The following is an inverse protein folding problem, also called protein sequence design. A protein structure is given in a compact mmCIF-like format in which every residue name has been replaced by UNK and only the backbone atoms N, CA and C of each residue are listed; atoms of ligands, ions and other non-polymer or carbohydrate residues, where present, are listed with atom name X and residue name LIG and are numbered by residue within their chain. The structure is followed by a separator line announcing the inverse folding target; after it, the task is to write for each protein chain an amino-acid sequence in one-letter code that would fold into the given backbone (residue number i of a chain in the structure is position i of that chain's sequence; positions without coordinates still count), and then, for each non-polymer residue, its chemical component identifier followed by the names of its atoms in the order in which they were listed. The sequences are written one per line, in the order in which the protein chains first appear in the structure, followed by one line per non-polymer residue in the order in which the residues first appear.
data_IF_124500756250
#
_entry.id   IF_124500756250
#
_cell.length_a   1.000
_cell.length_b   1.000
_cell.length_c   1.000
_cell.angle_alpha   90.00
_cell.angle_beta   90.00
_cell.angle_gamma   90.00
#
_symmetry.space_group_name_H-M   'P 1'
#
loop_
_entity.id
_entity.type
_entity.pdbx_description
1 polymer ?
#
# COMPACT_ATOMS: atom_id res chain seq x y z
N UNK A 1 -3.35 7.08 -26.33
CA UNK A 1 -3.92 6.16 -25.27
C UNK A 1 -3.21 5.19 -24.83
N UNK A 2 -2.55 5.20 -23.30
CA UNK A 2 -1.08 4.25 -23.58
C UNK A 2 -2.08 2.82 -22.40
N UNK A 3 -2.00 2.22 -22.79
CA UNK A 3 -2.31 0.75 -21.56
C UNK A 3 -1.19 0.04 -21.56
N UNK A 4 -1.06 0.14 -19.94
CA UNK A 4 0.37 -1.05 -19.41
C UNK A 4 -0.56 -1.50 -18.94
N UNK A 5 0.12 -3.07 -19.15
CA UNK A 5 -0.33 -4.06 -18.51
C UNK A 5 0.62 -4.81 -17.70
N UNK A 6 0.41 -4.37 -16.34
CA UNK A 6 0.69 -5.11 -15.21
C UNK A 6 -0.30 -5.93 -14.59
N UNK A 7 -0.74 -7.35 -15.37
CA UNK A 7 -1.56 -8.51 -14.72
C UNK A 7 -2.94 -7.90 -13.47
N UNK A 8 -3.74 -7.92 -14.44
CA UNK A 8 -4.49 -7.80 -15.50
C UNK A 8 -5.63 -6.52 -16.09
N UNK A 9 -5.16 -5.46 -14.70
CA UNK A 9 -5.86 -4.49 -15.29
C UNK A 9 -5.25 -3.06 -16.58
N UNK A 10 -5.74 -3.13 -17.64
CA UNK A 10 -4.92 -2.19 -18.32
C UNK A 10 -5.68 -0.56 -18.00
N UNK A 11 -4.93 0.76 -18.07
CA UNK A 11 -5.40 2.06 -17.60
C UNK A 11 -5.00 2.54 -18.50
N UNK A 12 -5.56 3.75 -18.58
CA UNK A 12 -4.93 4.65 -19.34
C UNK A 12 -4.35 6.04 -19.21
N UNK A 13 -3.23 6.24 -19.21
CA UNK A 13 -2.47 6.97 -18.76
C UNK A 13 -3.25 8.55 -19.83
N UNK A 14 -3.17 9.45 -18.57
CA UNK A 14 -3.75 10.86 -19.35
C UNK A 14 -2.33 11.58 -18.80
N UNK A 15 -2.34 13.00 -20.01
CA UNK A 15 -1.18 13.83 -19.73
C UNK A 15 -0.83 14.35 -18.08
N UNK A 16 0.26 14.12 -18.01
CA UNK A 16 0.51 14.20 -16.40
C UNK A 16 0.12 13.03 -15.39
N UNK A 17 0.27 11.91 -15.64
CA UNK A 17 0.74 10.59 -14.88
C UNK A 17 2.00 9.87 -14.49
N UNK A 18 2.47 9.87 -13.38
CA UNK A 18 3.81 9.15 -13.05
C UNK A 18 3.55 7.32 -12.29
N UNK A 19 4.22 6.58 -12.66
CA UNK A 19 4.07 6.02 -12.29
C UNK A 19 5.31 5.03 -11.76
N UNK A 20 5.97 4.19 -10.89
CA UNK A 20 6.78 4.08 -10.03
C UNK A 20 7.00 2.35 -10.56
N UNK A 21 8.18 1.71 -11.00
CA UNK A 21 8.57 0.61 -10.91
C UNK A 21 9.41 0.11 -9.89
N UNK A 22 9.64 -0.79 -9.25
CA UNK A 22 10.35 -1.63 -8.36
C UNK A 22 11.16 -2.42 -9.10
N UNK A 23 12.72 -2.85 -8.31
CA UNK A 23 13.23 -3.73 -9.51
C UNK A 23 12.95 -4.91 -9.22
N UNK A 24 13.16 -5.75 -10.59
CA UNK A 24 12.40 -7.02 -10.76
C UNK A 24 10.64 -6.70 -11.24
N UNK A 25 10.27 -5.75 -11.48
CA UNK A 25 8.96 -5.70 -12.35
C UNK A 25 9.28 -5.63 -13.54
N UNK A 26 8.07 -6.02 -14.26
CA UNK A 26 8.05 -6.38 -15.94
C UNK A 26 6.85 -5.23 -15.83
N UNK A 27 7.52 -4.39 -17.08
CA UNK A 27 6.39 -3.24 -17.24
C UNK A 27 6.73 -3.64 -19.02
N UNK A 28 5.12 -3.87 -18.99
CA UNK A 28 4.81 -4.19 -20.84
C UNK A 28 4.13 -2.96 -21.43
N UNK A 29 4.25 -2.34 -22.60
CA UNK A 29 3.28 -1.72 -23.35
C UNK A 29 3.09 -2.63 -24.78
N UNK A 30 1.18 -2.52 -24.38
CA UNK A 30 0.41 -2.97 -25.64
C UNK A 30 0.08 -2.11 -26.07
N UNK A 31 0.54 -2.81 -27.33
CA UNK A 31 0.12 -1.63 -28.33
C UNK A 31 -0.80 -2.55 -29.26
N UNK A 32 -2.53 -2.25 -29.89
CA UNK A 32 -3.47 -3.00 -30.54
C UNK A 32 -2.68 -3.29 -31.98
N UNK A 33 -1.77 -3.39 -31.99
CA UNK A 33 -0.93 -3.45 -33.65
C UNK A 33 -0.56 -2.26 -34.37
N UNK A 34 -0.89 -1.06 -33.92
CA UNK A 34 -0.78 0.69 -33.73
C UNK A 34 1.19 0.61 -33.55
N UNK A 35 1.34 1.62 -34.39
CA UNK A 35 2.89 1.93 -34.29
C UNK A 35 3.09 3.22 -33.43
N UNK A 36 2.93 2.72 -31.86
CA UNK A 36 2.49 3.90 -31.16
C UNK A 36 3.92 4.21 -30.57
N UNK A 37 4.62 5.66 -30.90
CA UNK A 37 5.46 6.16 -30.30
C UNK A 37 5.45 7.00 -29.08
N UNK A 38 5.84 6.79 -27.33
CA UNK A 38 5.51 7.07 -26.76
C UNK A 38 6.33 8.11 -26.43
N UNK A 39 5.71 9.71 -26.02
CA UNK A 39 6.40 10.41 -25.39
C UNK A 39 6.14 10.81 -23.97
N UNK A 40 7.35 10.93 -23.22
CA UNK A 40 7.46 10.85 -21.85
C UNK A 40 8.89 11.14 -21.20
N UNK A 41 9.21 11.19 -20.19
CA UNK A 41 10.35 11.61 -19.44
C UNK A 41 10.06 10.39 -18.65
N UNK A 42 11.74 9.41 -18.20
CA UNK A 42 11.79 8.52 -17.13
C UNK A 42 13.06 8.81 -16.43
N UNK A 43 12.99 8.32 -15.07
CA UNK A 43 14.60 7.84 -14.61
C UNK A 43 14.56 6.57 -14.51
N UNK A 44 15.89 5.84 -14.30
CA UNK A 44 15.94 4.96 -14.66
C UNK A 44 17.65 4.77 -13.72
N UNK A 45 17.70 4.28 -12.29
CA UNK A 45 18.93 3.86 -12.30
C UNK A 45 19.01 2.76 -11.14
N UNK A 46 20.67 2.50 -11.03
CA UNK A 46 20.52 1.15 -10.60
C UNK A 46 21.00 1.44 -8.91
N UNK A 47 21.20 0.61 -8.35
CA UNK A 47 20.72 0.44 -6.62
C UNK A 47 22.06 1.13 -5.94
N UNK A 48 23.17 0.50 -6.68
CA UNK A 48 24.93 1.01 -6.66
C UNK A 48 24.68 2.41 -6.71
N UNK A 49 23.71 3.30 -7.18
CA UNK A 49 24.29 5.18 -7.31
C UNK A 49 23.80 5.30 -5.98
N UNK A 50 22.70 5.12 -5.03
CA UNK A 50 21.87 5.05 -3.78
C UNK A 50 22.30 4.51 -3.04
N UNK A 51 23.30 3.37 -3.03
CA UNK A 51 24.15 3.18 -2.04
C UNK A 51 25.35 4.05 -1.70
N UNK A 52 25.16 4.14 0.01
CA UNK A 52 25.62 4.99 1.11
C UNK A 52 25.06 6.17 1.04
N UNK A 53 24.05 6.75 0.33
CA UNK A 53 23.09 8.27 0.35
C UNK A 53 22.06 8.11 1.20
N UNK A 54 21.55 9.55 1.50
CA UNK A 54 20.80 9.42 2.12
C UNK A 54 19.10 8.83 1.55
N UNK A 55 19.10 9.23 -0.27
CA UNK A 55 18.21 7.80 -0.68
C UNK A 55 18.00 6.72 -0.57
N UNK A 56 19.55 6.30 -0.25
CA UNK A 56 19.43 5.09 -0.02
C UNK A 56 18.91 4.41 1.23
N UNK A 57 19.04 4.94 1.99
CA UNK A 57 19.08 4.67 3.44
C UNK A 57 17.12 5.23 3.78
N UNK A 58 16.65 5.69 2.91
CA UNK A 58 15.40 5.99 3.04
C UNK A 58 14.39 5.84 1.85
N UNK A 59 14.95 4.56 0.92
CA UNK A 59 14.23 4.39 0.01
C UNK A 59 13.17 3.41 -0.09
N UNK A 60 12.92 2.58 1.06
CA UNK A 60 11.93 2.20 1.51
C UNK A 60 10.43 2.20 2.63
N UNK A 61 10.87 3.88 2.17
CA UNK A 61 9.70 5.09 2.68
C UNK A 61 8.92 5.19 1.68
N UNK A 62 9.51 5.10 0.81
CA UNK A 62 8.35 5.08 -0.60
C UNK A 62 7.75 4.17 -1.29
N UNK A 63 6.67 4.00 -0.32
CA UNK A 63 5.48 2.85 -0.61
C UNK A 63 5.12 2.73 -2.03
N UNK A 64 5.29 3.60 -2.82
CA UNK A 64 4.32 4.02 -3.79
C UNK A 64 5.14 3.22 -5.06
N UNK A 65 6.26 2.61 -4.85
CA UNK A 65 6.98 1.61 -5.78
C UNK A 65 6.34 0.06 -5.77
N UNK A 66 5.43 0.06 -4.89
CA UNK A 66 4.65 -0.83 -4.52
C UNK A 66 3.08 -1.13 -5.01
N UNK A 67 2.69 0.38 -5.46
CA UNK A 67 1.91 0.33 -6.07
C UNK A 67 1.61 -0.39 -7.43
N UNK A 68 -0.40 -0.73 -7.84
CA UNK A 68 -0.48 -1.08 -9.27
C UNK A 68 -0.72 0.20 -10.14
N UNK A 69 -0.07 -0.52 -11.34
CA UNK A 69 -0.45 1.44 -12.51
C UNK A 69 -2.16 1.85 -12.58
N UNK A 70 -2.93 1.28 -11.98
CA UNK A 70 -4.43 1.56 -11.86
C UNK A 70 -4.21 2.39 -10.39
N UNK A 71 -3.10 2.81 -9.76
CA UNK A 71 -3.05 3.51 -8.67
C UNK A 71 -1.71 4.60 -9.04
N UNK A 72 -1.86 4.88 -10.46
CA UNK A 72 -0.74 5.92 -10.31
C UNK A 72 -0.69 7.11 -10.08
N UNK A 73 0.01 7.90 -9.66
CA UNK A 73 0.48 9.71 -9.33
C UNK A 73 -0.47 10.41 -10.71
N UNK A 74 -1.54 10.97 -10.79
CA UNK A 74 -2.28 12.15 -11.53
C UNK A 74 -1.52 13.68 -10.88
N UNK A 75 -1.06 14.39 -11.60
CA UNK A 75 -0.46 15.50 -11.63
C UNK A 75 -1.75 16.98 -11.75
N UNK A 76 -0.85 17.84 -11.17
CA UNK A 76 -2.09 18.87 -11.47
C UNK A 76 -0.67 19.33 -12.64
N UNK A 77 -0.85 20.73 -13.38
CA UNK A 77 -0.02 21.16 -14.29
C UNK A 77 0.89 22.20 -13.61
N UNK A 78 1.07 22.40 -12.40
CA UNK A 78 1.95 22.91 -11.64
C UNK A 78 2.91 21.85 -10.66
N UNK A 79 2.37 20.59 -10.84
CA UNK A 79 3.02 19.24 -9.92
C UNK A 79 3.68 18.73 -11.22
N UNK A 80 3.77 18.91 -12.05
CA UNK A 80 4.09 18.55 -13.35
C UNK A 80 5.31 19.79 -13.87
N UNK A 81 5.13 20.86 -13.36
CA UNK A 81 6.26 21.27 -13.34
C UNK A 81 7.45 21.28 -12.80
N UNK A 82 7.09 21.04 -11.81
CA UNK A 82 7.64 20.70 -10.25
C UNK A 82 8.64 19.47 -10.18
N UNK A 83 8.14 18.31 -11.32
CA UNK A 83 8.55 16.80 -11.61
C UNK A 83 9.48 17.45 -12.83
N UNK A 84 8.99 18.24 -13.79
CA UNK A 84 10.17 18.36 -15.11
C UNK A 84 11.23 19.09 -14.39
N UNK A 85 10.82 20.09 -13.48
CA UNK A 85 12.56 20.34 -13.34
C UNK A 85 13.31 19.74 -12.60
N UNK A 86 12.87 18.72 -11.85
CA UNK A 86 13.82 17.44 -11.40
C UNK A 86 14.45 16.52 -12.10
N UNK A 87 13.80 16.40 -13.07
CA UNK A 87 14.17 15.66 -14.64
C UNK A 87 15.26 16.33 -15.27
N UNK A 88 15.27 17.96 -15.47
CA UNK A 88 16.05 18.47 -16.21
C UNK A 88 17.35 19.11 -15.52
N UNK A 89 17.29 19.14 -14.16
CA UNK A 89 18.76 19.24 -13.08
C UNK A 89 19.35 17.66 -12.82
N UNK A 90 18.61 16.66 -13.36
CA UNK A 90 18.98 15.45 -13.40
C UNK A 90 19.93 15.20 -14.84
N UNK A 91 19.39 15.31 -15.96
CA UNK A 91 19.81 15.67 -17.22
C UNK A 91 21.03 16.41 -17.48
N UNK A 92 20.72 17.60 -16.23
CA UNK A 92 22.17 18.70 -16.27
C UNK A 92 23.16 18.17 -16.24
N UNK A 93 23.06 17.79 -15.12
CA UNK A 93 24.40 17.14 -14.54
C UNK A 93 24.97 15.79 -14.84
N UNK A 94 24.19 15.25 -15.72
CA UNK A 94 24.32 13.86 -16.55
C UNK A 94 25.25 14.28 -17.60
N UNK A 95 24.91 15.58 -18.29
CA UNK A 95 25.35 16.31 -19.40
C UNK A 95 26.86 16.61 -19.14
N UNK A 96 26.75 17.35 -17.52
CA UNK A 96 28.21 17.53 -17.56
C UNK A 96 29.71 16.72 -17.42
N UNK A 97 31.01 17.12 -17.01
CA UNK A 97 32.08 15.70 -16.91
C UNK A 97 31.82 15.14 -15.82
N UNK A 98 31.88 13.91 -15.06
CA UNK A 98 31.42 13.25 -13.92
C UNK A 98 32.59 13.64 -13.22
N UNK A 99 31.95 14.18 -11.63
CA UNK A 99 33.09 14.55 -10.23
C UNK A 99 32.51 13.88 -9.26
N UNK A 100 33.37 14.45 -8.19
CA UNK A 100 33.27 13.69 -6.87
C UNK A 100 32.47 14.32 -6.21
N UNK A 101 31.25 15.55 -6.95
CA UNK A 101 30.16 15.92 -6.76
C UNK A 101 28.95 15.36 -7.03
N UNK A 102 28.85 14.92 -8.75
CA UNK A 102 28.15 14.10 -9.34
C UNK A 102 27.02 13.58 -8.56
N UNK A 103 27.33 11.89 -8.41
CA UNK A 103 26.36 11.77 -7.49
C UNK A 103 25.87 11.87 -6.56
N UNK A 104 26.17 12.96 -5.32
CA UNK A 104 25.34 13.46 -4.45
C UNK A 104 24.51 14.36 -5.14
N UNK A 105 24.98 15.14 -6.70
CA UNK A 105 23.72 15.83 -6.92
C UNK A 105 22.79 15.19 -7.69
N UNK A 106 22.86 14.18 -8.52
CA UNK A 106 21.82 13.47 -8.88
C UNK A 106 20.88 12.81 -7.77
N UNK A 107 21.77 12.43 -6.53
CA UNK A 107 20.52 11.16 -6.09
C UNK A 107 19.84 12.52 -4.84
N UNK A 108 20.41 13.59 -4.88
CA UNK A 108 19.20 14.17 -3.94
C UNK A 108 18.28 15.38 -5.08
N UNK A 109 18.29 15.16 -6.02
CA UNK A 109 17.09 15.57 -7.02
C UNK A 109 16.41 14.56 -7.23
N UNK A 110 16.78 13.13 -7.01
CA UNK A 110 15.99 12.38 -7.24
C UNK A 110 15.01 11.88 -6.04
N UNK A 111 16.09 11.94 -4.73
CA UNK A 111 15.33 11.92 -3.59
C UNK A 111 14.17 13.43 -3.17
N UNK A 112 14.50 14.54 -3.84
CA UNK A 112 13.48 15.99 -3.88
C UNK A 112 12.49 15.29 -4.92
N UNK A 113 12.75 14.63 -6.15
CA UNK A 113 11.73 14.26 -6.96
C UNK A 113 10.55 13.05 -6.04
N UNK A 114 10.96 12.38 -5.57
CA UNK A 114 10.57 11.63 -4.79
C UNK A 114 9.87 11.78 -3.30
N UNK A 115 10.35 12.57 -2.70
CA UNK A 115 9.97 13.54 -1.51
C UNK A 115 8.64 14.53 -2.05
N UNK A 116 8.64 15.00 -3.50
CA UNK A 116 7.62 16.11 -3.69
C UNK A 116 6.54 15.00 -4.42
N UNK A 117 6.72 13.49 -5.10
CA UNK A 117 5.57 12.22 -5.11
C UNK A 117 4.92 12.46 -3.84
N UNK A 118 5.62 12.23 -2.66
CA UNK A 118 4.93 11.89 -1.63
C UNK A 118 3.75 12.84 -1.26
N UNK A 119 3.76 14.19 -1.26
CA UNK A 119 3.12 15.38 -1.34
C UNK A 119 1.97 15.08 -2.36
N UNK A 120 2.10 14.71 -3.50
CA UNK A 120 1.04 14.48 -4.20
C UNK A 120 0.01 13.24 -4.43
N UNK A 121 1.02 12.42 -3.90
CA UNK A 121 -0.23 11.35 -3.32
C UNK A 121 -1.04 12.07 -2.23
N UNK A 122 -0.32 12.69 -1.34
CA UNK A 122 -1.15 13.04 -0.03
C UNK A 122 -2.35 13.92 -0.58
N UNK A 123 -2.19 14.46 -1.60
CA UNK A 123 -3.36 15.16 -2.19
C UNK A 123 -4.09 14.77 -3.10
N UNK A 124 -3.68 13.55 -3.69
CA UNK A 124 -4.30 12.11 -4.18
C UNK A 124 -5.54 11.81 -3.14
N UNK A 125 -5.43 11.27 -2.59
CA UNK A 125 -5.86 10.71 -1.40
C UNK A 125 -6.90 11.84 -1.04
N UNK A 126 -6.52 12.61 -0.51
CA UNK A 126 -7.53 13.80 -0.13
C UNK A 126 -8.38 14.26 -1.21
N UNK A 127 -8.68 14.46 -2.67
CA UNK A 127 -9.23 14.43 -3.68
C UNK A 127 -10.04 13.39 -4.27
N UNK A 128 -9.58 12.26 -3.69
CA UNK A 128 -10.70 10.85 -3.69
C UNK A 128 -10.92 10.14 -2.61
N UNK A 129 -11.53 11.38 -1.58
CA UNK A 129 -11.78 10.69 -0.08
C UNK A 129 -13.52 10.11 -0.16
N UNK A 130 -14.42 9.97 -0.83
CA UNK A 130 -15.34 9.89 -1.64
C UNK A 130 -15.13 8.50 -2.24
N UNK A 131 -14.23 8.43 -2.87
CA UNK A 131 -13.45 6.82 -3.53
C UNK A 131 -13.14 6.18 -2.12
N UNK A 132 -12.00 6.91 -1.65
CA UNK A 132 -11.69 5.95 -0.44
C UNK A 132 -12.79 5.48 0.50
N UNK A 133 -13.52 6.11 0.78
CA UNK A 133 -14.90 6.44 1.64
C UNK A 133 -14.97 4.82 1.42
N UNK A 134 -15.70 4.55 -0.11
CA UNK A 134 -16.45 3.71 -0.39
C UNK A 134 -15.60 2.27 -0.77
N UNK A 135 -14.30 2.60 -0.29
CA UNK A 135 -13.21 1.29 -0.61
C UNK A 135 -13.18 1.12 1.03
N UNK A 136 -12.87 1.56 1.69
CA UNK A 136 -13.47 1.24 3.25
C UNK A 136 -14.65 0.33 3.97
N UNK A 137 -15.63 0.78 3.38
CA UNK A 137 -17.36 0.36 3.11
C UNK A 137 -17.09 -1.13 3.20
N UNK A 138 -16.59 -1.54 1.43
CA UNK A 138 -16.42 -2.87 1.49
C UNK A 138 -15.41 -3.16 1.66
N UNK A 139 -14.43 -2.56 2.59
CA UNK A 139 -13.36 -3.12 3.54
C UNK A 139 -13.90 -3.91 4.73
N UNK A 140 -14.60 -3.32 5.42
CA UNK A 140 -15.48 -3.44 6.30
C UNK A 140 -16.40 -4.44 5.92
N UNK A 141 -16.95 -4.42 4.87
CA UNK A 141 -17.87 -5.89 4.51
C UNK A 141 -17.12 -7.14 4.45
N UNK A 142 -16.11 -7.21 3.59
CA UNK A 142 -15.43 -8.31 2.88
C UNK A 142 -14.77 -9.17 4.86
N UNK A 143 -14.44 -8.17 5.27
CA UNK A 143 -14.21 -8.23 6.93
C UNK A 143 -15.43 -9.10 7.77
N UNK A 144 -16.52 -8.22 7.59
CA UNK A 144 -17.48 -9.20 7.89
C UNK A 144 -18.07 -10.44 7.41
N UNK A 145 -18.10 -10.61 6.16
CA UNK A 145 -17.95 -11.81 5.65
C UNK A 145 -17.12 -13.05 6.05
N UNK A 146 -15.95 -12.26 5.78
CA UNK A 146 -14.77 -12.83 5.99
C UNK A 146 -15.22 -14.12 7.65
N UNK A 147 -15.32 -13.54 8.75
CA UNK A 147 -15.56 -13.89 10.45
C UNK A 147 -16.93 -14.43 10.09
N UNK A 148 -18.27 -13.80 9.30
CA UNK A 148 -19.55 -14.68 9.34
C UNK A 148 -19.16 -16.35 8.79
N UNK A 149 -18.21 -16.53 7.83
CA UNK A 149 -18.06 -17.34 7.21
C UNK A 149 -17.25 -18.64 7.48
N UNK A 150 -16.71 -19.83 7.02
CA UNK A 150 -15.84 -20.87 7.35
C UNK A 150 -14.49 -20.07 7.03
N UNK A 151 -14.14 -19.07 6.65
CA UNK A 151 -12.78 -19.00 5.50
C UNK A 151 -11.42 -19.12 7.39
N UNK A 152 -12.06 -18.22 8.38
CA UNK A 152 -11.29 -18.72 9.79
C UNK A 152 -10.36 -19.61 9.80
N UNK A 153 -11.50 -20.82 9.80
CA UNK A 153 -11.09 -21.81 10.30
C UNK A 153 -10.47 -23.06 9.02
N UNK A 154 -10.77 -22.20 7.70
CA UNK A 154 -10.08 -22.77 6.86
C UNK A 154 -8.75 -22.40 6.31
N UNK A 155 -8.39 -21.26 6.53
CA UNK A 155 -7.91 -20.22 5.78
C UNK A 155 -6.96 -19.52 6.78
N UNK A 156 -7.04 -19.52 7.93
CA UNK A 156 -6.61 -18.47 9.50
C UNK A 156 -7.37 -17.22 9.14
N UNK A 157 -6.29 -16.45 9.62
CA UNK A 157 -6.70 -14.82 10.21
C UNK A 157 -6.57 -14.50 8.31
N UNK A 158 -7.29 -13.22 8.13
CA UNK A 158 -7.10 -12.52 6.98
C UNK A 158 -6.21 -11.31 6.98
N UNK A 159 -5.21 -11.44 5.92
CA UNK A 159 -4.58 -10.86 5.99
C UNK A 159 -4.75 -9.57 4.97
N UNK A 160 -3.47 -8.30 4.97
CA UNK A 160 -3.63 -7.28 4.46
C UNK A 160 -3.59 -7.53 2.98
N UNK A 161 -2.84 -8.87 2.45
CA UNK A 161 -2.71 -8.99 1.29
C UNK A 161 -3.84 -9.61 0.48
N UNK A 162 -4.78 -10.39 1.25
CA UNK A 162 -5.81 -10.73 1.00
C UNK A 162 -6.97 -9.80 1.15
N UNK A 163 -7.14 -9.02 1.89
CA UNK A 163 -8.11 -7.76 1.94
C UNK A 163 -7.88 -6.78 0.64
N UNK A 164 -6.73 -6.29 0.18
CA UNK A 164 -6.23 -5.56 -0.76
C UNK A 164 -6.60 -6.39 -2.31
N UNK A 165 -6.18 -8.06 -1.90
CA UNK A 165 -6.48 -8.32 -3.10
C UNK A 165 -8.12 -8.58 -3.66
N UNK A 166 -9.08 -8.58 -2.77
CA UNK A 166 -10.70 -9.00 -2.48
C UNK A 166 -10.86 -7.18 -3.30
N UNK A 167 -10.15 -5.95 -3.08
CA UNK A 167 -10.14 -5.05 -3.36
C UNK A 167 -10.08 -4.45 -5.00
N UNK A 168 -9.29 -5.41 -5.26
CA UNK A 168 -7.92 -5.27 -6.36
C UNK A 168 -7.09 -3.98 -6.54
N UNK A 169 -6.80 -4.02 -5.20
CA UNK A 169 -5.59 -2.58 -5.11
C UNK A 169 -4.28 -3.62 -4.11
N UNK A 170 -3.29 -2.96 -4.41
CA UNK A 170 -1.90 -2.97 -4.18
C UNK A 170 -2.60 -2.92 -2.75
N UNK A 171 -1.14 -4.40 -1.82
CA UNK A 171 -1.16 -4.23 -0.40
C UNK A 171 -0.53 -2.73 0.06
N UNK A 172 0.24 -2.01 -0.20
CA UNK A 172 0.66 -0.93 -0.06
C UNK A 172 -0.01 0.38 -0.43
N UNK A 173 -0.75 0.55 -1.52
CA UNK A 173 -1.61 1.50 -1.65
C UNK A 173 -2.93 1.45 -0.59
N UNK A 174 -3.58 0.30 -0.34
CA UNK A 174 -4.57 -0.20 0.24
C UNK A 174 -3.91 0.36 2.03
N UNK A 175 -2.50 -0.11 2.24
CA UNK A 175 -2.59 -0.26 3.88
C UNK A 175 -2.26 1.91 3.92
N UNK A 176 -2.16 2.30 3.16
CA UNK A 176 -1.72 3.96 2.97
C UNK A 176 -2.68 4.41 2.91
N UNK A 177 -3.68 4.19 2.02
CA UNK A 177 -5.21 4.35 2.58
C UNK A 177 -5.76 4.52 3.90
N UNK A 178 -6.07 3.02 3.98
CA UNK A 178 -6.54 2.67 5.44
C UNK A 178 -5.77 3.70 6.53
N UNK A 179 -4.94 3.51 6.83
CA UNK A 179 -4.40 4.26 7.75
C UNK A 179 -4.08 5.65 7.53
N UNK A 180 -4.47 6.55 6.33
CA UNK A 180 -4.68 7.99 6.12
C UNK A 180 -6.03 8.18 6.67
N UNK A 181 -7.50 7.31 6.05
CA UNK A 181 -8.67 7.34 6.26
C UNK A 181 -8.91 7.40 7.89
N UNK A 182 -8.05 6.34 8.80
CA UNK A 182 -8.70 6.00 9.80
C UNK A 182 -7.46 6.12 11.09
N UNK A 183 -6.35 6.44 10.50
CA UNK A 183 -5.25 6.38 11.54
C UNK A 183 -4.64 5.40 12.14
N UNK A 184 -5.42 4.32 11.79
CA UNK A 184 -4.59 2.75 11.98
C UNK A 184 -3.94 2.17 10.70
N UNK A 185 -2.73 1.44 11.12
CA UNK A 185 -2.59 0.71 9.83
C UNK A 185 -3.72 -0.52 9.76
N UNK A 186 -3.66 -1.01 8.16
CA UNK A 186 -4.64 -2.48 7.70
C UNK A 186 -4.64 -3.49 8.74
N UNK A 187 -3.36 -3.96 9.66
CA UNK A 187 -3.64 -4.71 10.54
C UNK A 187 -3.64 -4.22 11.25
N UNK A 188 -3.48 -3.24 12.24
CA UNK A 188 -4.34 -2.48 13.10
C UNK A 188 -6.16 -3.06 13.05
N UNK A 189 -6.31 -2.36 12.32
CA UNK A 189 -7.99 -2.31 11.80
C UNK A 189 -8.55 -3.74 11.71
N UNK A 190 -7.96 -4.47 10.90
CA UNK A 190 -8.24 -6.05 10.91
C UNK A 190 -8.38 -6.81 12.26
N UNK A 191 -7.01 -6.16 13.55
CA UNK A 191 -7.05 -6.71 14.68
C UNK A 191 -8.11 -6.04 15.82
N UNK A 192 -8.25 -4.54 15.02
CA UNK A 192 -9.44 -4.59 15.91
C UNK A 192 -10.91 -5.24 15.89
N UNK A 193 -11.59 -5.15 14.56
CA UNK A 193 -12.21 -6.07 13.51
C UNK A 193 -12.64 -7.40 14.37
N UNK A 194 -11.12 -8.13 14.62
CA UNK A 194 -11.02 -9.44 15.17
C UNK A 194 -11.56 -9.30 16.91
N UNK A 195 -10.79 -8.97 17.41
CA UNK A 195 -11.20 -8.50 18.74
C UNK A 195 -12.35 -8.15 18.81
N UNK A 196 -13.17 -7.42 18.20
CA UNK A 196 -14.81 -7.15 18.61
C UNK A 196 -15.87 -8.36 18.15
N UNK A 197 -15.50 -9.19 17.59
CA UNK A 197 -16.10 -10.41 16.83
C UNK A 197 -15.88 -11.32 17.67
N UNK A 198 -14.22 -11.34 18.95
CA UNK A 198 -14.22 -12.39 19.91
C UNK A 198 -14.84 -11.69 21.14
N UNK A 199 -15.24 -10.51 21.33
CA UNK A 199 -15.91 -10.43 22.47
C UNK A 199 -17.52 -10.55 22.34
N UNK A 200 -18.19 -11.01 21.07
CA UNK A 200 -18.90 -11.49 20.87
C UNK A 200 -19.65 -12.84 21.33
N UNK A 201 -18.24 -13.53 20.70
CA UNK A 201 -17.94 -14.99 20.75
C UNK A 201 -17.81 -15.46 22.36
N UNK A 202 -17.33 -14.57 23.06
CA UNK A 202 -16.48 -15.45 24.22
C UNK A 202 -17.71 -15.37 25.40
N UNK A 203 -19.09 -15.10 25.06
CA UNK A 203 -19.76 -15.02 25.92
C UNK A 203 -20.76 -16.68 25.44
N UNK A 204 -19.86 -17.10 25.04
CA UNK A 204 -20.99 -18.61 24.31
C UNK A 204 -20.19 -19.68 25.22
N UNK A 205 -20.94 -19.88 26.53
CA UNK A 205 -20.17 -20.75 28.02
C UNK A 205 -20.12 -22.43 27.40
N UNK A 206 -20.76 -22.56 25.81
CA UNK A 206 -20.82 -24.09 25.41
C UNK A 206 -19.15 -23.97 24.90
N UNK A 207 -18.19 -23.12 24.48
CA UNK A 207 -17.17 -23.35 24.33
C UNK A 207 -15.98 -22.47 24.92
N UNK A 208 -15.15 -23.34 25.04
CA UNK A 208 -13.91 -23.39 25.52
C UNK A 208 -13.60 -21.93 24.85
N UNK A 209 -12.63 -21.13 25.22
CA UNK A 209 -11.35 -20.09 24.53
C UNK A 209 -10.32 -20.63 23.73
N UNK A 210 -10.31 -21.73 23.68
CA UNK A 210 -9.47 -22.54 22.81
C UNK A 210 -10.02 -22.61 21.44
N UNK A 211 -11.45 -23.29 21.53
CA UNK A 211 -12.42 -23.32 20.33
C UNK A 211 -12.77 -22.17 20.05
N UNK A 212 -13.09 -21.08 20.52
CA UNK A 212 -13.24 -19.68 20.43
C UNK A 212 -12.19 -19.10 19.26
N UNK A 213 -10.40 -18.82 20.04
CA UNK A 213 -9.43 -19.22 18.95
C UNK A 213 -9.10 -19.70 17.55
N UNK A 214 -9.40 -21.06 18.07
CA UNK A 214 -9.75 -21.91 16.53
C UNK A 214 -10.66 -21.29 15.62
N UNK A 215 -12.14 -21.25 16.20
CA UNK A 215 -13.18 -20.52 15.15
C UNK A 215 -12.73 -19.23 14.49
N UNK A 216 -11.88 -18.52 14.86
CA UNK A 216 -11.47 -16.97 14.82
C UNK A 216 -10.23 -17.32 13.75
N UNK A 217 -9.59 -18.58 13.64
CA UNK A 217 -8.70 -18.58 12.56
C UNK A 217 -7.36 -18.55 13.02
N UNK A 218 -7.04 -18.28 14.89
CA UNK A 218 -5.78 -18.80 15.25
C UNK A 218 -5.21 -20.00 15.11
N UNK A 219 -4.09 -20.04 15.10
CA UNK A 219 -3.35 -21.81 14.70
C UNK A 219 -2.63 -21.98 16.54
N UNK A 220 -2.76 -21.42 17.20
CA UNK A 220 -2.61 -21.37 18.87
C UNK A 220 -3.24 -20.53 19.73
N UNK A 221 -4.10 -21.07 20.38
CA UNK A 221 -4.87 -19.77 21.24
C UNK A 221 -3.90 -19.22 22.08
N UNK A 222 -2.64 -19.71 22.83
CA UNK A 222 -2.07 -18.13 23.27
C UNK A 222 -1.73 -17.60 22.59
N UNK A 223 -1.73 -16.99 21.11
CA UNK A 223 -1.50 -16.10 20.74
C UNK A 223 -2.85 -14.84 20.28
N UNK A 224 -3.93 -15.87 20.22
CA UNK A 224 -5.38 -14.99 20.88
C UNK A 224 -5.65 -14.57 22.22
N UNK A 225 -5.10 -15.12 23.24
CA UNK A 225 -5.23 -14.80 24.52
C UNK A 225 -4.58 -13.57 24.49
N UNK A 226 -3.02 -13.64 24.00
CA UNK A 226 -2.07 -12.38 24.20
C UNK A 226 -2.62 -11.27 23.71
N UNK A 227 -2.76 -11.51 22.02
CA UNK A 227 -3.58 -9.99 21.51
C UNK A 227 -5.27 -9.47 22.02
N UNK A 228 -5.83 -10.34 22.77
CA UNK A 228 -6.96 -10.16 23.22
C UNK A 228 -6.98 -9.49 24.46
N UNK A 229 -5.88 -9.75 25.20
CA UNK A 229 -5.60 -9.07 26.83
C UNK A 229 -4.48 -7.46 26.03
N UNK A 230 -3.76 -7.98 25.27
CA UNK A 230 -3.35 -6.42 24.43
C UNK A 230 -4.09 -5.47 24.36
N UNK A 231 -5.40 -5.89 23.61
CA UNK A 231 -6.17 -5.02 22.89
C UNK A 231 -7.24 -4.52 24.02
N UNK A 232 -7.52 -5.28 24.59
CA UNK A 232 -8.90 -5.29 25.87
C UNK A 232 -8.59 -4.84 27.70
N UNK A 233 -7.22 -5.38 27.55
CA UNK A 233 -6.71 -4.82 28.84
C UNK A 233 -6.71 -6.19 29.91
N UNK A 234 -8.02 -7.16 29.66
CA UNK A 234 -8.15 -8.35 30.48
C UNK A 234 -7.84 -9.40 29.40
N UNK A 235 -7.45 -11.15 30.41
CA UNK A 235 -7.81 -12.24 29.44
C UNK A 235 -9.49 -12.53 29.09
N UNK A 236 -9.21 -13.66 27.90
CA UNK A 236 -10.47 -13.82 27.47
C UNK A 236 -10.95 -14.62 28.59
N UNK A 237 -10.52 -15.12 29.71
CA UNK A 237 -11.44 -15.91 30.49
C UNK A 237 -11.39 -14.92 31.73
N UNK A 238 -11.08 -13.72 32.01
CA UNK A 238 -10.74 -12.68 32.99
C UNK A 238 -12.70 -11.97 31.91
N UNK A 239 -12.30 -11.39 31.16
CA UNK A 239 -13.56 -10.62 30.58
C UNK A 239 -14.81 -11.64 30.70
N UNK A 240 -14.83 -12.56 30.21
CA UNK A 240 -15.91 -13.83 30.03
C UNK A 240 -16.68 -13.61 32.17
N UNK A 241 -15.92 -13.39 32.80
CA UNK A 241 -16.10 -13.76 34.34
C UNK A 241 -16.78 -11.89 34.16
N UNK A 242 -16.57 -11.14 33.83
CA UNK A 242 -16.94 -9.95 33.93
C UNK A 242 -18.26 -9.35 33.59
N UNK A 243 -19.06 -10.38 33.14
CA UNK A 243 -20.62 -10.48 32.82
C UNK A 243 -20.95 -11.59 33.57
#
# INVERSE_FOLDING_TARGET
MWRYDLRPNTYDYQEGTLVFLAPGQVAGVNSNGDIYQPKGHGVVFHPDLIYGTSLGKHIQEYTFFGYQSNEALHLSDREREIVLDCFSKIDYELDQAIDKHSKRLITTNIELLLGNCIRFYDRQFITREHVNCGILEKFEQILNNYFASNKPHTIGLPSVAYCADELHLSPNYFGDMVKRETGKTALEYIQTKLIDVAKEKIFDTEKTVAQIAYELGFKYPQHFARLFKQQVGYTPLEYRSLN
#
